data_IF_459511400694
#
_entry.id   IF_459511400694
#
_cell.length_a   1.000
_cell.length_b   1.000
_cell.length_c   1.000
_cell.angle_alpha   90.00
_cell.angle_beta   90.00
_cell.angle_gamma   90.00
#
_symmetry.space_group_name_H-M   'P 1'
#
loop_
_entity.id
_entity.type
_entity.pdbx_description
1 polymer ?
#
# COMPACT_ATOMS: atom_id res chain seq x y z
N UNK A 1 -18.53 -17.00 25.42
CA UNK A 1 -17.38 -16.14 25.68
C UNK A 1 -16.89 -16.50 27.31
N UNK A 2 -15.98 -17.13 27.35
CA UNK A 2 -15.44 -17.30 29.08
C UNK A 2 -15.21 -16.26 29.37
N UNK A 3 -15.03 -15.74 31.05
CA UNK A 3 -14.70 -14.65 31.58
C UNK A 3 -12.99 -15.07 31.30
N UNK A 4 -12.05 -14.04 30.34
CA UNK A 4 -10.85 -13.96 30.10
C UNK A 4 -9.79 -13.79 31.47
N UNK A 5 -8.38 -15.13 31.43
CA UNK A 5 -7.93 -15.38 32.39
C UNK A 5 -7.71 -14.58 33.25
N UNK A 6 -8.07 -13.51 33.32
CA UNK A 6 -7.82 -12.22 34.63
C UNK A 6 -8.97 -11.93 35.08
N UNK A 7 -10.06 -12.80 35.04
CA UNK A 7 -11.39 -12.68 35.76
C UNK A 7 -11.51 -13.07 37.08
N UNK A 8 -11.55 -12.56 38.51
CA UNK A 8 -11.32 -12.42 39.42
C UNK A 8 -9.61 -12.42 39.83
N UNK A 9 -8.98 -11.98 39.24
CA UNK A 9 -7.28 -12.22 39.76
C UNK A 9 -7.18 -10.89 40.49
N UNK A 10 -6.64 -10.53 41.82
CA UNK A 10 -5.68 -9.73 42.09
C UNK A 10 -4.75 -9.42 41.56
N UNK A 11 -3.75 -7.54 41.79
CA UNK A 11 -2.45 -7.54 41.45
C UNK A 11 -2.04 -8.57 42.45
N UNK A 12 -0.78 -9.54 41.52
CA UNK A 12 0.29 -10.20 42.03
C UNK A 12 -0.40 -11.52 41.95
N UNK A 13 -1.58 -11.94 41.49
CA UNK A 13 -1.75 -13.26 41.33
C UNK A 13 -0.96 -13.95 40.43
N UNK A 14 -0.78 -14.87 40.53
CA UNK A 14 0.07 -16.33 39.90
C UNK A 14 -0.81 -16.25 38.61
N UNK A 15 -0.36 -16.33 37.56
CA UNK A 15 -1.72 -16.78 36.21
C UNK A 15 -0.60 -17.99 35.68
N UNK A 16 -1.81 -19.39 35.54
CA UNK A 16 -1.05 -20.52 35.35
C UNK A 16 -0.99 -20.68 34.05
N UNK A 17 0.49 -20.59 33.68
CA UNK A 17 1.18 -20.76 32.22
C UNK A 17 -0.03 -21.11 30.91
N UNK A 18 -0.15 -22.77 31.93
CA UNK A 18 -0.89 -23.61 30.58
C UNK A 18 -2.52 -23.01 30.56
N UNK A 19 -2.86 -21.99 30.81
CA UNK A 19 -4.25 -21.87 30.42
C UNK A 19 -3.93 -20.59 29.65
N UNK A 20 -3.12 -19.93 29.30
CA UNK A 20 -2.42 -18.55 28.33
C UNK A 20 -2.67 -19.30 26.94
N UNK A 21 -3.35 -18.90 26.38
CA UNK A 21 -3.08 -18.84 24.75
C UNK A 21 -2.37 -18.01 23.81
N UNK A 22 -2.31 -17.31 24.16
CA UNK A 22 -1.69 -15.82 23.65
C UNK A 22 -1.58 -14.83 25.02
N UNK A 23 0.11 -14.24 24.39
CA UNK A 23 0.65 -13.10 25.70
C UNK A 23 0.94 -12.45 24.78
N UNK A 24 0.13 -11.26 25.13
CA UNK A 24 0.44 -9.55 24.16
C UNK A 24 1.57 -8.57 25.08
N UNK A 25 2.61 -8.58 25.01
CA UNK A 25 3.27 -7.69 25.71
C UNK A 25 3.86 -6.36 24.92
N UNK A 26 2.99 -5.03 25.59
CA UNK A 26 3.39 -3.61 25.23
C UNK A 26 3.94 -2.23 25.78
N UNK A 27 4.89 -2.15 24.91
CA UNK A 27 5.97 -1.36 25.64
C UNK A 27 5.29 0.37 25.20
N UNK A 28 6.15 1.23 26.39
CA UNK A 28 5.28 2.50 27.31
C UNK A 28 5.18 3.26 26.34
N UNK A 29 5.55 3.77 24.79
CA UNK A 29 5.08 4.66 23.49
C UNK A 29 3.82 4.44 23.23
N UNK A 30 2.62 3.57 24.02
CA UNK A 30 1.82 3.56 23.57
C UNK A 30 0.38 4.44 24.29
N UNK A 31 0.29 5.26 25.29
CA UNK A 31 -0.89 4.91 26.80
C UNK A 31 -1.83 5.85 25.33
N UNK A 32 -1.54 6.62 24.72
CA UNK A 32 -2.91 7.27 24.37
C UNK A 32 -3.52 6.53 23.34
N UNK A 33 -2.61 5.76 22.39
CA UNK A 33 -3.13 4.95 21.60
C UNK A 33 -3.91 3.69 22.28
N UNK A 34 -3.92 3.15 23.56
CA UNK A 34 -4.62 2.38 24.26
C UNK A 34 -5.73 3.24 25.15
N UNK A 35 -5.79 4.40 25.07
CA UNK A 35 -7.10 5.34 25.41
C UNK A 35 -7.88 5.06 23.89
N UNK A 36 -7.09 5.42 22.84
CA UNK A 36 -8.10 5.28 21.79
C UNK A 36 -8.62 3.95 21.60
N UNK A 37 -8.10 2.64 21.45
CA UNK A 37 -8.50 1.87 21.38
C UNK A 37 -9.89 1.45 22.08
N UNK A 38 -9.61 2.00 23.79
CA UNK A 38 -10.80 1.88 25.04
C UNK A 38 -11.84 2.89 24.38
N UNK A 39 -12.52 3.97 23.46
CA UNK A 39 -13.09 4.74 22.98
C UNK A 39 -13.91 3.43 21.71
N UNK A 40 -13.11 2.66 21.23
CA UNK A 40 -13.86 2.25 20.37
C UNK A 40 -14.59 1.21 20.77
N UNK A 41 -15.97 0.71 19.81
CA UNK A 41 -16.63 -0.25 19.82
C UNK A 41 -16.12 -1.27 19.88
N UNK A 42 -16.11 -2.42 21.20
CA UNK A 42 -15.51 -3.91 21.16
C UNK A 42 -15.66 -4.83 19.62
N UNK A 43 -16.71 -4.71 19.10
CA UNK A 43 -16.99 -5.03 17.60
C UNK A 43 -15.81 -4.87 16.82
N UNK A 44 -15.13 -3.53 16.51
CA UNK A 44 -14.81 -3.03 15.07
C UNK A 44 -13.53 -3.74 15.70
N UNK A 45 -12.87 -4.23 17.09
CA UNK A 45 -11.48 -4.17 17.42
C UNK A 45 -11.51 -5.95 17.18
N UNK A 46 -12.35 -6.55 17.65
CA UNK A 46 -12.26 -8.09 17.17
C UNK A 46 -12.44 -8.01 15.72
N UNK A 47 -12.91 -7.27 14.70
CA UNK A 47 -13.00 -7.58 13.21
C UNK A 47 -11.47 -6.91 12.71
N UNK A 48 -10.74 -5.59 13.35
CA UNK A 48 -9.68 -5.48 12.84
C UNK A 48 -8.73 -6.71 13.14
N UNK A 49 -8.57 -7.55 14.65
CA UNK A 49 -7.69 -8.61 15.15
C UNK A 49 -8.03 -9.91 13.62
N UNK A 50 -9.26 -9.94 12.93
CA UNK A 50 -9.34 -10.84 12.57
C UNK A 50 -9.09 -10.87 10.85
N UNK A 51 -9.15 -9.22 10.91
CA UNK A 51 -8.13 -9.06 9.31
C UNK A 51 -6.83 -9.69 9.80
N UNK A 52 -6.22 -9.00 10.76
CA UNK A 52 -4.74 -8.83 11.02
C UNK A 52 -4.40 -10.27 10.82
N UNK A 53 -5.02 -10.98 11.89
CA UNK A 53 -4.58 -12.81 11.74
C UNK A 53 -5.07 -13.43 10.51
N UNK A 54 -5.78 -13.15 9.56
CA UNK A 54 -5.74 -13.39 8.30
C UNK A 54 -4.78 -12.90 7.44
N UNK A 55 -4.41 -11.56 7.76
CA UNK A 55 -3.44 -10.95 7.11
C UNK A 55 -2.14 -11.81 6.87
N UNK A 56 -1.72 -11.65 8.59
CA UNK A 56 -0.30 -12.20 8.43
C UNK A 56 -0.44 -13.99 8.11
N UNK A 57 -1.51 -14.29 8.36
CA UNK A 57 -1.64 -15.72 7.31
C UNK A 57 -1.22 -16.15 5.20
N UNK A 58 -1.83 -15.23 4.87
CA UNK A 58 -2.05 -14.76 3.45
C UNK A 58 -0.79 -14.10 3.66
N UNK A 59 0.29 -13.65 3.84
CA UNK A 59 1.59 -13.35 3.76
C UNK A 59 2.68 -14.11 4.51
N UNK A 60 2.45 -14.92 5.09
CA UNK A 60 3.38 -15.60 5.84
C UNK A 60 4.35 -15.30 6.48
N UNK A 61 3.80 -14.11 7.64
CA UNK A 61 4.97 -13.35 8.16
C UNK A 61 4.06 -12.71 9.27
N UNK A 62 4.39 -12.05 10.23
CA UNK A 62 4.10 -10.94 10.91
C UNK A 62 3.94 -9.89 10.96
N UNK A 63 3.09 -9.08 11.34
CA UNK A 63 2.94 -7.50 11.17
C UNK A 63 3.74 -6.76 12.60
N UNK A 64 3.46 -5.52 12.49
CA UNK A 64 4.58 -4.71 13.91
C UNK A 64 3.01 -4.59 14.47
N UNK A 65 3.55 -4.35 15.59
CA UNK A 65 2.42 -4.14 16.34
C UNK A 65 1.28 -3.10 16.38
N UNK A 66 1.93 -1.24 15.67
CA UNK A 66 1.26 -0.60 15.23
C UNK A 66 0.29 -1.06 14.72
N UNK A 67 -0.08 -1.95 13.86
CA UNK A 67 -0.89 -2.51 12.78
C UNK A 67 -2.39 -2.43 14.24
N UNK A 68 -2.36 -3.20 14.67
CA UNK A 68 -3.51 -3.23 15.56
C UNK A 68 -4.21 -1.75 16.28
N UNK A 69 -3.39 -1.02 16.30
CA UNK A 69 -4.20 -0.03 16.47
C UNK A 69 -4.51 1.11 15.37
N UNK A 70 -3.65 1.14 14.47
CA UNK A 70 -4.11 1.74 13.16
C UNK A 70 -5.24 1.18 12.58
N UNK A 71 -5.20 0.23 12.36
CA UNK A 71 -6.54 -0.77 11.39
C UNK A 71 -7.92 -0.61 12.56
N UNK A 72 -7.54 -1.08 13.55
CA UNK A 72 -8.97 -0.44 14.46
C UNK A 72 -9.87 0.83 14.29
N UNK A 73 -8.46 1.46 14.53
CA UNK A 73 -9.09 3.44 13.98
C UNK A 73 -9.71 3.56 12.89
N UNK A 74 -8.94 2.94 12.06
CA UNK A 74 -9.02 3.14 10.80
C UNK A 74 -10.11 2.25 10.03
N UNK A 75 -10.85 1.42 10.70
CA UNK A 75 -11.86 0.32 10.71
C UNK A 75 -13.08 0.84 10.90
N UNK A 76 -12.99 1.81 12.33
CA UNK A 76 -14.32 2.22 13.34
C UNK A 76 -14.50 3.20 12.63
N UNK A 77 -13.41 4.20 12.22
CA UNK A 77 -13.85 5.33 11.21
C UNK A 77 -14.66 5.82 9.93
N UNK A 78 -13.92 3.87 9.20
CA UNK A 78 -14.77 3.90 7.96
C UNK A 78 -15.91 3.29 8.00
N UNK A 79 -16.34 2.70 9.00
CA UNK A 79 -18.12 1.89 9.41
C UNK A 79 -18.40 3.10 9.76
N UNK A 80 -18.62 4.15 10.64
CA UNK A 80 -19.18 5.45 11.46
C UNK A 80 -19.35 6.42 10.15
N UNK A 81 -18.35 5.92 9.26
CA UNK A 81 -18.69 6.96 8.07
C UNK A 81 -19.51 6.80 7.21
N UNK A 82 -19.49 5.32 7.11
CA UNK A 82 -20.32 4.44 5.69
C UNK A 82 -21.90 4.76 6.46
N UNK A 83 -21.83 4.48 7.89
CA UNK A 83 -23.39 4.42 8.32
C UNK A 83 -24.08 5.63 8.68
N UNK A 84 -23.25 7.16 8.46
CA UNK A 84 -23.84 8.08 8.15
C UNK A 84 -23.65 8.68 6.75
N UNK A 85 -24.15 7.34 6.04
CA UNK A 85 -24.10 7.88 4.67
C UNK A 85 -23.01 8.80 3.84
N UNK A 86 -21.77 8.85 4.06
CA UNK A 86 -20.16 9.63 3.80
C UNK A 86 -19.55 8.39 3.44
N UNK A 87 -19.52 8.66 1.83
CA UNK A 87 -18.60 7.51 0.92
C UNK A 87 -17.17 8.69 0.71
N UNK A 88 -16.38 7.94 0.55
CA UNK A 88 -14.87 8.17 0.40
C UNK A 88 -14.20 7.56 -1.15
N UNK A 89 -13.62 8.30 -1.41
CA UNK A 89 -12.86 7.58 -3.28
C UNK A 89 -11.47 7.64 -2.36
N UNK A 90 -11.08 6.47 -2.91
CA UNK A 90 -9.38 6.59 -2.89
C UNK A 90 -9.05 6.83 -4.55
N UNK A 91 -8.55 7.93 -4.61
CA UNK A 91 -8.02 8.74 -5.67
C UNK A 91 -6.51 7.71 -6.15
N UNK A 92 -6.35 6.47 -5.59
CA UNK A 92 -4.73 6.16 -5.49
C UNK A 92 -4.96 4.85 -5.50
N UNK A 93 -6.46 4.45 -6.11
CA UNK A 93 -6.93 2.90 -6.10
C UNK A 93 -5.96 2.01 -7.04
N UNK A 94 -5.80 2.44 -7.97
CA UNK A 94 -5.32 1.75 -9.30
C UNK A 94 -3.91 1.71 -8.91
N UNK A 95 -3.02 2.21 -8.94
CA UNK A 95 -1.94 2.26 -8.29
C UNK A 95 -1.34 1.22 -7.22
N UNK A 96 -2.26 1.28 -6.09
CA UNK A 96 -2.52 0.52 -5.01
C UNK A 96 -2.59 -0.87 -5.13
N UNK A 97 -3.96 -1.17 -6.41
CA UNK A 97 -3.79 -2.69 -6.88
C UNK A 97 -2.72 -3.08 -7.40
N UNK A 98 -1.90 -2.56 -8.43
CA UNK A 98 -1.12 -2.86 -8.54
C UNK A 98 0.41 -3.49 -7.96
N UNK A 99 0.68 -2.17 -6.98
CA UNK A 99 1.92 -2.23 -5.94
C UNK A 99 1.56 -3.21 -5.03
N UNK A 100 0.25 -3.22 -4.61
CA UNK A 100 0.26 -3.87 -3.42
C UNK A 100 -0.92 -4.68 -3.68
N UNK A 101 -0.65 -5.73 -4.62
CA UNK A 101 -2.04 -6.57 -4.90
C UNK A 101 -2.36 -8.05 -3.91
N UNK A 102 -1.68 -8.18 -3.17
CA UNK A 102 -2.08 -8.97 -2.12
C UNK A 102 -2.51 -8.74 -0.85
N UNK A 103 -1.98 -7.45 -0.54
CA UNK A 103 -2.91 -6.62 0.70
C UNK A 103 -3.65 -5.83 0.38
N UNK A 104 -4.18 -6.08 -0.86
CA UNK A 104 -5.66 -4.93 -1.85
C UNK A 104 -6.68 -6.96 -1.83
N UNK A 105 -5.93 -7.72 -2.18
CA UNK A 105 -6.88 -9.20 -1.97
C UNK A 105 -7.34 -9.30 -0.52
N UNK A 106 -6.46 -9.10 0.19
CA UNK A 106 -6.54 -8.93 1.99
C UNK A 106 -7.57 -8.39 2.32
N UNK A 107 -7.14 -6.75 1.32
CA UNK A 107 -8.59 -5.88 1.79
C UNK A 107 -10.23 -5.78 0.96
N UNK A 108 -10.03 -6.64 -0.31
CA UNK A 108 -11.30 -7.53 -0.46
C UNK A 108 -12.34 -8.08 0.77
N UNK A 109 -11.27 -9.48 0.97
CA UNK A 109 -11.75 -9.98 1.71
C UNK A 109 -12.44 -9.45 3.37
N UNK A 110 -11.32 -8.67 3.90
CA UNK A 110 -11.95 -7.84 4.81
C UNK A 110 -12.84 -7.08 5.02
N UNK A 111 -13.18 -6.02 3.83
CA UNK A 111 -14.47 -5.47 3.10
C UNK A 111 -15.65 -6.19 3.28
N UNK A 112 -15.73 -8.16 2.91
CA UNK A 112 -16.23 -9.03 3.08
C UNK A 112 -16.59 -9.50 4.39
N UNK A 113 -15.90 -9.73 5.02
CA UNK A 113 -15.36 -9.82 6.70
C UNK A 113 -16.50 -9.02 7.37
N UNK A 114 -15.95 -7.54 7.08
CA UNK A 114 -16.94 -6.47 7.55
C UNK A 114 -18.64 -6.68 7.73
N UNK A 115 -19.00 -7.06 6.03
CA UNK A 115 -20.11 -7.38 5.69
C UNK A 115 -21.02 -8.13 6.56
N UNK A 116 -20.26 -9.56 6.66
CA UNK A 116 -20.77 -10.54 6.92
C UNK A 116 -21.32 -10.25 8.63
N UNK A 117 -20.24 -9.80 9.08
CA UNK A 117 -19.91 -10.03 10.69
C UNK A 117 -21.03 -8.89 11.33
N UNK A 118 -21.21 -7.51 10.39
CA UNK A 118 -21.98 -6.48 11.01
C UNK A 118 -22.71 -5.73 10.00
N UNK A 119 -23.16 -6.72 9.01
CA UNK A 119 -24.02 -6.59 7.97
C UNK A 119 -23.53 -4.46 7.37
N UNK A 120 -22.44 -4.27 7.47
CA UNK A 120 -22.18 -2.90 6.59
C UNK A 120 -21.30 -3.27 5.58
N UNK A 121 -21.93 -2.52 4.38
CA UNK A 121 -20.78 -2.58 3.13
C UNK A 121 -20.22 -1.31 2.77
N UNK A 122 -19.12 -1.76 3.02
CA UNK A 122 -17.70 -0.58 2.74
C UNK A 122 -17.47 -1.25 1.42
N UNK A 123 -17.00 0.18 1.21
CA UNK A 123 -16.75 0.57 -0.95
C UNK A 123 -15.46 -0.37 -1.01
N UNK A 124 -15.08 -0.29 -2.38
CA UNK A 124 -14.15 -0.72 -2.96
C UNK A 124 -12.46 -0.21 -2.40
N UNK A 125 -13.24 0.86 -2.48
CA UNK A 125 -12.20 2.04 -2.08
C UNK A 125 -11.63 2.39 -0.70
N UNK A 126 -12.02 1.24 0.50
CA UNK A 126 -11.87 1.05 1.64
C UNK A 126 -11.05 -0.41 1.99
N UNK A 127 -10.97 -1.02 0.97
CA UNK A 127 -9.68 -2.29 0.45
C UNK A 127 -8.54 -1.84 0.11
N UNK A 128 -8.32 -0.84 -0.40
CA UNK A 128 -7.04 0.33 -0.47
C UNK A 128 -6.86 0.79 0.79
N UNK A 129 -6.85 0.93 1.64
CA UNK A 129 -6.80 2.03 2.41
C UNK A 129 -6.55 0.40 3.62
N UNK A 130 -7.29 -0.53 3.17
CA UNK A 130 -6.58 -1.61 4.26
C UNK A 130 -5.49 -2.33 4.01
N UNK A 131 -5.48 -2.59 2.64
CA UNK A 131 -4.17 -2.57 1.66
C UNK A 131 -3.07 -2.16 2.42
N UNK A 132 -3.01 -0.80 2.23
CA UNK A 132 -2.01 0.40 2.83
C UNK A 132 -1.46 0.19 4.13
N UNK A 133 -2.69 0.35 4.91
CA UNK A 133 -2.38 -0.36 6.53
C UNK A 133 -1.49 -1.48 7.00
N UNK A 134 -2.12 -2.67 5.64
CA UNK A 134 -1.14 -3.82 5.91
C UNK A 134 0.21 -3.83 5.10
N UNK A 135 0.35 -2.90 4.13
CA UNK A 135 1.33 -2.77 3.23
C UNK A 135 2.57 -1.66 4.21
N UNK A 136 2.03 -1.02 4.87
CA UNK A 136 3.28 -0.46 6.40
C UNK A 136 3.16 -0.80 7.62
N UNK A 137 2.75 -1.92 7.66
CA UNK A 137 2.90 -2.90 8.82
C UNK A 137 3.69 -4.01 8.75
N UNK A 138 4.39 -4.38 7.40
CA UNK A 138 5.01 -5.23 7.45
C UNK A 138 6.75 -4.62 8.38
N UNK A 139 7.74 -5.59 8.72
CA UNK A 139 8.97 -5.91 9.59
C UNK A 139 9.85 -4.40 8.89
N UNK A 140 9.46 -4.17 7.82
CA UNK A 140 11.00 -3.56 6.76
C UNK A 140 10.08 -2.37 6.05
N UNK A 141 8.91 -2.39 6.47
CA UNK A 141 7.71 -1.23 5.34
C UNK A 141 8.47 0.03 5.59
N UNK A 142 8.31 0.43 4.38
CA UNK A 142 8.10 2.08 4.46
C UNK A 142 7.16 2.65 5.31
N UNK A 143 7.32 4.23 5.80
CA UNK A 143 6.00 4.71 6.40
C UNK A 143 4.78 4.76 5.78
N UNK A 144 3.21 5.10 6.56
CA UNK A 144 2.52 5.62 5.03
C UNK A 144 2.69 6.38 4.64
N UNK A 145 3.36 7.67 5.06
CA UNK A 145 3.82 9.00 4.36
C UNK A 145 4.50 8.25 3.27
N UNK A 146 5.16 7.39 3.18
CA UNK A 146 6.42 7.34 2.14
C UNK A 146 5.65 6.17 1.19
N UNK A 147 4.55 5.79 1.90
CA UNK A 147 4.02 4.55 0.46
C UNK A 147 2.98 5.60 0.12
N UNK A 148 2.31 6.43 0.44
CA UNK A 148 1.27 7.75 -0.18
C UNK A 148 2.22 8.68 -0.83
N UNK A 149 3.25 9.34 -0.91
CA UNK A 149 4.27 9.56 -1.78
C UNK A 149 4.45 9.39 -2.57
N UNK A 150 5.18 7.86 -2.45
CA UNK A 150 5.30 6.94 -3.97
C UNK A 150 4.76 6.78 -4.80
N UNK A 151 3.38 6.43 -3.92
CA UNK A 151 1.89 5.65 -4.84
C UNK A 151 1.26 7.09 -5.58
N UNK A 152 1.34 8.26 -4.86
CA UNK A 152 0.78 9.46 -5.96
C UNK A 152 1.98 9.92 -6.95
N UNK A 153 3.37 9.84 -6.89
CA UNK A 153 4.79 10.04 -7.38
C UNK A 153 4.24 9.24 -8.80
N UNK A 154 4.07 7.61 -8.92
CA UNK A 154 3.86 7.11 -9.56
C UNK A 154 2.17 7.22 -10.22
N UNK A 155 1.60 7.69 -9.90
CA UNK A 155 0.26 8.28 -10.27
C UNK A 155 0.11 9.38 -11.38
N UNK A 156 0.80 10.31 -10.91
CA UNK A 156 1.29 11.61 -11.87
C UNK A 156 2.01 11.00 -13.16
N UNK A 157 3.62 10.29 -12.71
CA UNK A 157 4.06 9.85 -13.78
C UNK A 157 3.18 9.24 -14.98
N UNK A 158 2.14 8.04 -14.31
CA UNK A 158 1.14 7.72 -15.33
C UNK A 158 0.35 8.76 -15.84
N UNK A 159 -0.01 9.69 -15.23
CA UNK A 159 -0.70 10.84 -16.06
C UNK A 159 -0.16 11.41 -16.90
N UNK A 160 1.42 11.94 -16.86
CA UNK A 160 2.07 12.06 -17.66
C UNK A 160 2.09 11.95 -18.95
N UNK A 161 2.50 10.38 -19.40
CA UNK A 161 2.45 9.26 -19.92
C UNK A 161 1.30 9.42 -20.75
N UNK A 162 0.30 9.42 -19.86
CA UNK A 162 -1.23 9.23 -20.76
C UNK A 162 -1.40 10.74 -21.17
N UNK A 163 -1.10 11.90 -20.95
CA UNK A 163 -1.26 13.00 -21.51
C UNK A 163 -0.21 13.21 -22.96
N UNK A 164 1.04 12.54 -22.87
CA UNK A 164 1.88 12.68 -23.86
C UNK A 164 1.72 12.07 -24.70
N UNK A 165 1.09 10.40 -24.58
CA UNK A 165 0.26 9.83 -25.81
C UNK A 165 -1.27 10.24 -26.62
N UNK A 166 -1.52 11.37 -25.72
CA UNK A 166 -3.29 11.69 -25.42
C UNK A 166 -4.27 10.15 -25.53
N UNK A 167 -3.77 9.44 -24.51
CA UNK A 167 -4.32 8.09 -24.35
C UNK A 167 -4.61 7.54 -23.35
N UNK A 168 -5.57 7.13 -22.83
CA UNK A 168 -5.44 6.30 -21.03
C UNK A 168 -5.06 5.26 -21.56
N UNK A 169 -4.30 4.87 -20.59
CA UNK A 169 -3.73 3.43 -20.14
C UNK A 169 -4.60 3.01 -19.64
N UNK A 170 -4.76 0.79 -19.84
CA UNK A 170 -5.53 -0.06 -19.76
C UNK A 170 -4.72 -0.44 -18.03
N UNK A 171 -5.31 -0.08 -16.99
CA UNK A 171 -4.82 -0.09 -15.65
C UNK A 171 -4.64 -1.71 -15.21
N UNK A 172 -5.70 -2.86 -16.55
CA UNK A 172 -6.00 -4.14 -16.20
C UNK A 172 -5.19 -4.90 -16.74
N UNK A 173 -4.24 -4.37 -17.65
CA UNK A 173 -3.32 -5.25 -18.60
C UNK A 173 -1.89 -5.45 -17.55
N UNK A 174 -1.15 -6.29 -18.41
CA UNK A 174 0.29 -6.54 -17.86
C UNK A 174 1.00 -5.92 -18.17
N UNK A 175 0.92 -4.92 -19.34
CA UNK A 175 2.37 -3.94 -19.38
C UNK A 175 1.76 -2.67 -18.64
N UNK A 176 0.61 -2.89 -17.82
CA UNK A 176 0.42 -0.92 -16.56
C UNK A 176 0.90 -1.60 -15.51
N UNK A 177 0.87 -3.00 -14.74
CA UNK A 177 1.10 -3.53 -13.80
C UNK A 177 2.67 -4.03 -13.84
N UNK A 178 3.83 -3.92 -14.81
CA UNK A 178 4.99 -3.78 -15.09
C UNK A 178 5.54 -2.67 -14.83
N UNK A 179 5.02 -1.39 -15.74
CA UNK A 179 5.07 0.04 -15.37
C UNK A 179 5.23 0.39 -14.20
N UNK A 180 4.52 -0.10 -13.72
CA UNK A 180 4.05 0.77 -12.14
C UNK A 180 4.96 0.08 -11.04
N UNK A 181 5.27 -1.05 -11.36
CA UNK A 181 6.26 -1.88 -10.52
C UNK A 181 7.61 -1.49 -10.86
N UNK A 182 8.09 -0.89 -12.20
CA UNK A 182 9.28 -0.29 -12.63
C UNK A 182 9.59 1.06 -11.94
N UNK A 183 8.45 1.42 -11.75
CA UNK A 183 8.17 3.14 -11.67
C UNK A 183 8.37 2.55 -9.90
N UNK A 184 7.70 2.32 -9.10
CA UNK A 184 7.85 2.07 -7.66
C UNK A 184 9.46 1.89 -7.18
N UNK A 185 10.19 0.83 -8.09
CA UNK A 185 11.61 0.53 -7.88
C UNK A 185 12.08 1.60 -8.24
N UNK A 186 12.16 2.48 -9.24
CA UNK A 186 13.22 3.69 -9.67
C UNK A 186 12.87 4.51 -8.29
N UNK A 187 11.80 4.95 -7.82
CA UNK A 187 10.97 6.30 -7.07
C UNK A 187 11.96 5.97 -5.84
N UNK A 188 11.52 4.57 -5.33
CA UNK A 188 12.47 4.54 -3.81
C UNK A 188 13.73 4.23 -4.36
N UNK A 189 14.19 3.87 -5.54
CA UNK A 189 15.95 3.56 -5.36
C UNK A 189 16.42 5.37 -5.49
N UNK A 190 15.77 6.00 -5.71
CA UNK A 190 16.20 7.85 -6.06
C UNK A 190 15.96 8.35 -4.91
N UNK A 191 14.94 8.08 -3.79
CA UNK A 191 15.26 8.17 -2.78
C UNK A 191 16.47 8.05 -1.80
N UNK A 192 16.31 6.60 -1.73
CA UNK A 192 17.21 5.95 -1.09
C UNK A 192 18.89 6.20 -1.19
N UNK A 193 19.33 7.29 -2.72
CA UNK A 193 20.49 7.02 -3.25
C UNK A 193 21.30 5.79 -3.31
N UNK A 194 21.02 4.69 -3.36
CA UNK A 194 21.01 2.84 -4.07
C UNK A 194 21.40 3.05 -5.37
N UNK A 195 22.44 2.54 -5.69
CA UNK A 195 23.49 2.55 -7.14
C UNK A 195 22.00 1.98 -8.25
N UNK A 196 21.80 2.74 -8.96
CA UNK A 196 20.49 2.38 -9.89
C UNK A 196 21.43 1.34 -10.80
N UNK A 197 20.55 0.78 -11.52
CA UNK A 197 20.80 -0.05 -12.46
C UNK A 197 21.75 0.26 -13.93
N UNK A 198 23.05 0.33 -13.83
CA UNK A 198 23.67 0.42 -14.64
C UNK A 198 23.19 -0.06 -16.07
N UNK A 199 22.57 0.30 -17.40
CA UNK A 199 22.46 -0.10 -18.95
C UNK A 199 23.70 -0.25 -19.62
N UNK A 200 23.81 -0.71 -20.59
CA UNK A 200 25.27 -0.70 -21.16
C UNK A 200 24.45 0.74 -22.41
N UNK A 201 26.02 1.11 -22.65
CA UNK A 201 26.19 2.34 -23.33
C UNK A 201 25.46 2.34 -24.71
N UNK A 202 25.63 0.93 -25.42
CA UNK A 202 25.34 1.09 -26.67
C UNK A 202 23.72 0.45 -27.11
N UNK A 203 23.31 -0.18 -25.63
CA UNK A 203 22.31 -0.42 -25.61
C UNK A 203 21.21 0.72 -24.99
N UNK A 204 21.72 1.38 -24.91
CA UNK A 204 21.10 2.62 -24.54
C UNK A 204 20.41 3.58 -25.80
N UNK A 205 22.01 3.88 -26.33
CA UNK A 205 21.92 3.82 -27.69
C UNK A 205 20.92 3.82 -28.59
N UNK A 206 21.02 2.22 -28.82
CA UNK A 206 19.79 1.54 -29.46
C UNK A 206 18.50 2.27 -29.22
N UNK A 207 18.40 1.73 -27.87
CA UNK A 207 16.79 2.01 -27.53
C UNK A 207 16.67 3.73 -27.76
N UNK A 208 17.24 4.59 -27.82
CA UNK A 208 16.96 6.03 -28.15
C UNK A 208 16.48 6.18 -29.59
N UNK A 209 17.45 6.13 -30.74
CA UNK A 209 17.28 5.66 -31.77
C UNK A 209 15.91 4.97 -32.10
N UNK A 210 15.39 3.46 -31.59
CA UNK A 210 14.79 2.80 -32.12
C UNK A 210 13.33 3.13 -31.58
N UNK A 211 13.28 3.26 -30.03
CA UNK A 211 11.90 4.34 -29.69
C UNK A 211 12.10 5.63 -29.12
N UNK A 212 12.31 6.61 -30.11
CA UNK A 212 12.89 7.95 -29.75
C UNK A 212 11.43 8.49 -29.16
N UNK A 213 10.20 8.23 -29.60
CA UNK A 213 9.48 8.89 -29.28
C UNK A 213 9.07 8.08 -27.83
N UNK A 214 8.80 7.13 -27.39
CA UNK A 214 8.72 6.87 -26.01
C UNK A 214 9.93 7.01 -25.29
N UNK A 215 11.31 7.19 -26.01
CA UNK A 215 12.45 7.92 -24.77
C UNK A 215 12.00 9.67 -24.55
N UNK A 216 11.81 10.27 -25.58
CA UNK A 216 11.11 12.12 -25.45
C UNK A 216 10.19 11.48 -23.98
N UNK A 217 8.81 10.76 -24.04
CA UNK A 217 8.20 11.06 -22.94
C UNK A 217 9.35 10.12 -21.66
N UNK A 218 10.21 9.49 -21.84
CA UNK A 218 10.90 8.97 -20.15
C UNK A 218 11.72 10.21 -20.18
N UNK A 219 12.31 11.37 -21.00
CA UNK A 219 12.89 12.39 -20.81
C UNK A 219 11.89 13.71 -19.90
N UNK A 220 10.85 13.81 -20.60
CA UNK A 220 9.54 14.68 -19.46
C UNK A 220 9.49 13.75 -18.30
N UNK A 221 8.98 13.04 -18.15
CA UNK A 221 9.22 12.01 -17.05
C UNK A 221 10.14 12.67 -16.04
N UNK A 222 11.56 12.51 -16.40
CA UNK A 222 12.43 12.81 -16.05
C UNK A 222 12.77 14.43 -15.34
N UNK A 223 12.21 15.03 -16.64
CA UNK A 223 12.30 16.59 -15.84
C UNK A 223 11.29 16.86 -14.59
N UNK A 224 9.91 16.13 -14.85
CA UNK A 224 8.89 16.26 -13.83
C UNK A 224 9.44 16.02 -12.67
N UNK A 225 10.20 14.81 -12.35
CA UNK A 225 11.03 14.29 -11.21
C UNK A 225 11.63 15.29 -10.40
N UNK A 226 12.31 15.95 -11.82
CA UNK A 226 13.21 16.92 -10.85
C UNK A 226 12.81 18.31 -10.66
N UNK A 227 11.93 18.71 -11.25
CA UNK A 227 11.35 20.11 -10.85
C UNK A 227 10.30 19.98 -9.66
N UNK A 228 9.55 18.77 -9.74
CA UNK A 228 8.35 18.72 -8.48
C UNK A 228 8.81 17.87 -7.18
N UNK A 229 9.51 16.74 -7.44
CA UNK A 229 10.42 16.10 -6.00
C UNK A 229 11.90 16.40 -5.95
N UNK A 230 12.76 17.47 -7.12
CA UNK A 230 14.07 17.05 -7.09
C UNK A 230 14.89 16.10 -7.20
N UNK A 231 14.05 14.72 -7.90
CA UNK A 231 15.06 13.85 -8.02
C UNK A 231 15.58 13.61 -9.61
N UNK A 232 17.13 13.42 -9.40
CA UNK A 232 17.47 13.55 -11.15
C UNK A 232 17.19 11.50 -11.52
N UNK A 233 16.68 11.71 -12.07
CA UNK A 233 16.51 10.36 -12.99
C UNK A 233 17.32 9.99 -13.70
N UNK A 234 18.67 9.19 -14.12
CA UNK A 234 19.36 9.17 -14.53
C UNK A 234 18.92 8.24 -15.91
N UNK A 235 20.18 8.43 -16.92
CA UNK A 235 19.73 8.35 -18.37
C UNK A 235 19.45 6.51 -18.54
N UNK A 236 20.57 5.99 -17.73
CA UNK A 236 20.26 4.65 -17.71
C UNK A 236 18.54 4.25 -17.51
N UNK A 237 17.78 4.88 -16.02
CA UNK A 237 16.31 4.52 -15.83
C UNK A 237 15.53 5.27 -16.67
N UNK A 238 16.05 6.01 -17.41
CA UNK A 238 15.22 6.72 -18.48
C UNK A 238 15.12 6.03 -19.84
N UNK A 239 16.05 4.64 -20.16
CA UNK A 239 16.37 4.25 -20.94
C UNK A 239 15.18 3.04 -20.50
N UNK A 240 15.16 2.43 -19.42
CA UNK A 240 14.35 1.17 -19.12
C UNK A 240 13.01 1.85 -18.78
N UNK A 241 12.52 2.67 -18.74
CA UNK A 241 11.34 3.54 -18.49
C UNK A 241 10.74 3.58 -20.06
N UNK A 242 11.56 4.05 -20.87
CA UNK A 242 11.16 4.04 -22.25
C UNK A 242 11.11 2.47 -22.67
N UNK A 243 11.75 1.50 -22.77
CA UNK A 243 10.63 0.20 -22.66
C UNK A 243 9.59 -0.32 -21.78
N UNK A 244 9.63 0.40 -20.85
CA UNK A 244 7.92 -0.35 -20.53
C UNK A 244 6.97 1.28 -21.42
N UNK A 245 7.11 2.33 -21.45
CA UNK A 245 6.70 3.08 -22.25
C UNK A 245 5.95 2.71 -23.43
N UNK A 246 7.05 2.39 -24.19
CA UNK A 246 6.77 1.49 -25.95
C UNK A 246 5.99 0.32 -25.49
N UNK A 247 5.98 -0.39 -24.86
CA UNK A 247 4.88 -1.49 -24.80
C UNK A 247 3.43 -1.10 -24.59
N UNK A 248 3.29 0.20 -23.95
CA UNK A 248 1.93 0.71 -23.67
C UNK A 248 1.36 0.95 -25.36
N UNK A 249 2.73 1.75 -25.83
CA UNK A 249 1.96 1.59 -27.50
C UNK A 249 1.67 0.67 -28.20
N UNK A 250 2.64 -0.50 -27.96
CA UNK A 250 2.32 -1.04 -29.21
C UNK A 250 1.12 -2.55 -29.02
N UNK A 251 0.52 -2.44 -27.98
CA UNK A 251 -0.36 -2.91 -27.39
C UNK A 251 -2.25 -2.06 -28.08
N UNK A 252 -1.72 -1.45 -28.67
CA UNK A 252 -2.57 -0.95 -29.72
C UNK A 252 -3.42 -0.91 -31.52
N UNK A 253 -2.40 -1.79 -31.29
CA UNK A 253 -2.87 -2.40 -32.78
C UNK A 253 -3.46 -3.78 -33.23
#
# INVERSE_FOLDING_TARGET
MGPGIAFQKKKNDLIPMNKVEKIFVVHDENEKFKQILQTLPEEHIEIAEDIISYAEGELAAPLSDHIHIALSDHLSFAIERIQNGLLVQNKLLHEIKALYKKEYEIGLWAIGHVKETLGVSLPEDEAGYIALHIHTAKMDAESMYSALKHTTMIKEMIEKIEQYFNRKVDENSISYQRLVTHLRYAVSRLESNEALHRMDEEMLYFIQKKYSFAYQCALELAEFLKSEYQLHLPESEAGYITLHVQRLQDLSE
#
